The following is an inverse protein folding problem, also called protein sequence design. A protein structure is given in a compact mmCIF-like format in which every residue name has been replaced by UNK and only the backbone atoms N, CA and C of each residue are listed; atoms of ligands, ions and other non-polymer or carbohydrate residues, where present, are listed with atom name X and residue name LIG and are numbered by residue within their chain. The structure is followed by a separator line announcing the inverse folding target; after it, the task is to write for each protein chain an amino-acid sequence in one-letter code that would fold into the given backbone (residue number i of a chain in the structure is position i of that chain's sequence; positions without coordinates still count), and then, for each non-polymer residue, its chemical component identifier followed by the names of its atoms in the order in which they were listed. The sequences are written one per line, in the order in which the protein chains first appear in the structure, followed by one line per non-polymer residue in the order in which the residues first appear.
data_IF_218580243996
#
_entry.id   IF_218580243996
#
_cell.length_a   1.000
_cell.length_b   1.000
_cell.length_c   1.000
_cell.angle_alpha   90.00
_cell.angle_beta   90.00
_cell.angle_gamma   90.00
#
_symmetry.space_group_name_H-M   'P 1'
#
loop_
_entity.id
_entity.type
_entity.pdbx_description
1 polymer ?
#
# COMPACT_ATOMS: atom_id res chain seq x y z
N UNK A 1 46.05 -20.67 -23.75
CA UNK A 1 44.72 -20.49 -23.30
C UNK A 1 43.56 -20.82 -24.13
N UNK A 2 42.84 -22.14 -24.30
CA UNK A 2 41.33 -21.96 -25.05
C UNK A 2 40.76 -23.55 -24.43
N UNK A 3 41.59 -24.43 -24.32
CA UNK A 3 41.37 -26.01 -24.25
C UNK A 3 40.35 -25.82 -23.24
N UNK A 4 40.33 -25.16 -21.79
CA UNK A 4 39.62 -25.60 -20.63
C UNK A 4 38.08 -25.12 -20.96
N UNK A 5 38.15 -23.84 -21.90
CA UNK A 5 36.83 -23.15 -21.60
C UNK A 5 36.19 -23.97 -23.46
N UNK A 6 36.45 -24.70 -24.13
CA UNK A 6 35.58 -26.00 -24.99
C UNK A 6 35.59 -27.14 -24.13
N UNK A 7 36.31 -27.42 -23.47
CA UNK A 7 35.61 -29.23 -22.63
C UNK A 7 34.52 -28.29 -21.93
N UNK A 8 34.82 -27.41 -20.80
CA UNK A 8 33.24 -26.58 -20.28
C UNK A 8 32.27 -26.89 -21.26
N UNK A 9 32.01 -26.22 -22.54
CA UNK A 9 30.92 -26.18 -23.13
C UNK A 9 30.53 -27.46 -23.64
N UNK A 10 31.46 -28.03 -24.19
CA UNK A 10 31.59 -29.22 -25.11
C UNK A 10 30.31 -30.03 -23.72
N UNK A 11 30.70 -30.46 -22.32
CA UNK A 11 30.21 -31.29 -21.21
C UNK A 11 28.73 -30.40 -21.09
N UNK A 12 28.38 -29.14 -21.13
CA UNK A 12 27.34 -28.40 -20.86
C UNK A 12 26.36 -29.19 -21.85
N UNK A 13 26.21 -28.86 -22.92
CA UNK A 13 26.14 -29.10 -24.31
C UNK A 13 25.42 -31.07 -24.03
N UNK A 14 26.40 -31.83 -24.12
CA UNK A 14 26.45 -33.44 -23.39
C UNK A 14 25.82 -33.62 -22.39
N UNK A 15 25.64 -32.75 -21.14
CA UNK A 15 24.41 -33.14 -20.09
C UNK A 15 23.13 -32.60 -20.18
N UNK A 16 23.12 -31.36 -21.00
CA UNK A 16 21.76 -30.99 -21.38
C UNK A 16 21.05 -31.55 -22.43
N UNK A 17 21.78 -32.32 -23.89
CA UNK A 17 21.30 -33.42 -24.04
C UNK A 17 20.34 -34.50 -23.61
N UNK A 18 21.78 -35.10 -22.42
CA UNK A 18 21.34 -36.40 -21.60
C UNK A 18 19.93 -36.21 -20.71
N UNK A 19 19.85 -34.56 -19.96
CA UNK A 19 18.41 -34.03 -19.43
C UNK A 19 16.98 -33.69 -20.39
N UNK A 20 17.51 -33.77 -21.52
CA UNK A 20 16.62 -33.11 -23.18
C UNK A 20 16.06 -35.03 -23.31
N UNK A 21 16.86 -35.84 -23.20
CA UNK A 21 16.47 -37.41 -23.72
C UNK A 21 15.88 -38.05 -22.21
N UNK A 22 16.20 -37.41 -21.64
CA UNK A 22 15.56 -38.45 -20.05
C UNK A 22 14.40 -37.94 -19.72
N UNK A 23 13.51 -36.31 -20.17
CA UNK A 23 12.33 -36.12 -20.58
C UNK A 23 11.53 -36.40 -21.45
N UNK A 24 12.37 -36.69 -22.44
CA UNK A 24 11.37 -37.16 -23.75
C UNK A 24 11.32 -38.68 -23.32
N UNK A 25 11.84 -39.10 -22.91
CA UNK A 25 11.81 -41.39 -22.71
C UNK A 25 10.46 -41.20 -21.67
N UNK A 26 10.64 -39.91 -20.42
CA UNK A 26 9.71 -39.73 -19.32
C UNK A 26 8.07 -39.13 -19.82
N UNK A 27 8.52 -38.66 -21.14
CA UNK A 27 6.85 -38.30 -22.09
C UNK A 27 6.47 -39.22 -22.98
N UNK A 28 7.34 -39.94 -23.52
CA UNK A 28 7.29 -41.07 -24.77
C UNK A 28 6.56 -42.30 -23.42
N UNK A 29 7.16 -42.69 -22.61
CA UNK A 29 6.56 -43.92 -21.48
C UNK A 29 5.35 -43.30 -20.91
N UNK A 30 5.27 -41.84 -20.28
CA UNK A 30 3.85 -41.65 -19.70
C UNK A 30 2.47 -42.05 -21.16
N UNK A 31 3.03 -41.56 -22.14
CA UNK A 31 2.22 -41.60 -23.45
C UNK A 31 2.16 -43.66 -23.72
N UNK A 32 3.14 -43.93 -23.47
CA UNK A 32 2.63 -45.12 -23.94
C UNK A 32 1.76 -45.77 -22.60
N UNK A 33 1.71 -46.00 -21.41
CA UNK A 33 0.91 -46.19 -20.10
C UNK A 33 -0.29 -45.25 -20.49
N UNK A 34 -0.53 -43.98 -20.84
CA UNK A 34 -2.15 -43.71 -20.92
C UNK A 34 -2.60 -44.47 -22.24
N UNK A 35 -1.77 -44.23 -23.48
CA UNK A 35 -2.65 -45.33 -24.69
C UNK A 35 -2.63 -46.68 -24.18
N UNK A 36 -1.96 -47.71 -23.33
CA UNK A 36 -2.35 -48.83 -23.24
C UNK A 36 -3.96 -48.93 -21.78
N UNK A 37 -3.62 -47.66 -21.12
CA UNK A 37 -4.93 -47.71 -20.28
C UNK A 37 -6.09 -47.37 -20.97
N UNK A 38 -6.17 -46.44 -22.15
CA UNK A 38 -7.30 -45.70 -22.97
C UNK A 38 -7.50 -47.39 -23.61
N UNK A 39 -6.85 -47.76 -24.04
CA UNK A 39 -7.08 -48.98 -25.07
C UNK A 39 -7.92 -50.56 -23.93
N UNK A 40 -7.05 -50.79 -23.00
CA UNK A 40 -7.78 -51.34 -21.66
C UNK A 40 -9.40 -51.27 -21.46
N UNK A 41 -9.50 -49.77 -21.21
CA UNK A 41 -10.92 -49.41 -21.01
C UNK A 41 -11.64 -49.60 -22.18
N UNK A 42 -11.57 -49.06 -23.38
CA UNK A 42 -12.23 -49.69 -24.17
C UNK A 42 -13.01 -50.68 -24.33
N UNK A 43 -11.68 -51.82 -24.16
CA UNK A 43 -12.28 -53.04 -24.22
C UNK A 43 -13.06 -54.00 -23.11
N UNK A 44 -12.81 -53.08 -21.73
CA UNK A 44 -13.76 -53.70 -21.19
C UNK A 44 -14.96 -53.04 -21.06
N UNK A 45 -15.30 -52.06 -21.60
CA UNK A 45 -16.69 -51.23 -22.05
C UNK A 45 -17.03 -52.06 -23.00
N UNK A 46 -16.69 -52.76 -23.95
CA UNK A 46 -16.86 -53.67 -25.13
C UNK A 46 -17.85 -54.24 -24.55
N UNK A 47 -16.75 -55.33 -23.96
CA UNK A 47 -17.28 -56.26 -23.14
C UNK A 47 -18.57 -56.40 -22.27
N UNK A 48 -18.55 -55.37 -20.93
CA UNK A 48 -19.85 -54.59 -20.54
C UNK A 48 -20.99 -54.56 -21.43
N UNK A 49 -20.74 -53.66 -22.70
CA UNK A 49 -21.82 -53.46 -23.37
C UNK A 49 -22.34 -54.67 -24.15
N UNK A 50 -21.93 -55.65 -24.17
CA UNK A 50 -21.83 -57.30 -24.88
C UNK A 50 -22.47 -57.93 -23.65
N UNK A 51 -22.40 -57.69 -22.64
CA UNK A 51 -22.99 -58.16 -21.49
C UNK A 51 -24.21 -57.92 -20.93
N UNK A 52 -24.67 -56.74 -20.83
CA UNK A 52 -25.92 -55.79 -20.91
C UNK A 52 -26.55 -55.81 -21.68
N UNK A 53 -26.64 -56.42 -22.43
CA UNK A 53 -27.18 -56.46 -23.78
C UNK A 53 -27.80 -57.93 -23.95
N UNK A 54 -27.55 -58.61 -22.76
CA UNK A 54 -28.33 -60.29 -22.49
C UNK A 54 -29.41 -60.33 -21.67
N UNK A 55 -30.11 -59.52 -21.20
CA UNK A 55 -31.16 -58.64 -20.37
C UNK A 55 -31.46 -60.16 -19.26
N UNK A 56 -30.32 -60.79 -18.96
CA UNK A 56 -29.87 -61.22 -17.51
C UNK A 56 -30.00 -60.62 -16.29
N UNK A 57 -30.81 -61.29 -15.47
CA UNK A 57 -30.73 -60.76 -14.11
C UNK A 57 -29.29 -59.74 -13.42
N UNK A 58 -28.19 -60.71 -13.63
CA UNK A 58 -26.64 -60.26 -13.49
C UNK A 58 -26.72 -59.16 -14.58
N UNK A 59 -27.29 -59.08 -15.78
CA UNK A 59 -27.00 -57.86 -16.96
C UNK A 59 -27.93 -56.47 -15.96
N UNK A 60 -29.01 -56.44 -15.38
CA UNK A 60 -29.63 -56.05 -14.53
C UNK A 60 -29.13 -55.45 -13.52
N UNK A 61 -28.20 -55.77 -12.89
CA UNK A 61 -27.35 -55.35 -11.60
C UNK A 61 -26.01 -54.61 -11.87
N UNK A 62 -25.81 -55.07 -13.10
CA UNK A 62 -24.68 -54.44 -13.74
C UNK A 62 -24.77 -52.83 -14.36
N UNK A 63 -26.25 -52.99 -15.24
CA UNK A 63 -26.69 -51.93 -15.61
C UNK A 63 -26.93 -50.73 -14.35
N UNK A 64 -27.42 -51.28 -13.43
CA UNK A 64 -28.11 -50.32 -12.45
C UNK A 64 -26.88 -50.20 -11.57
N UNK A 65 -25.45 -50.53 -11.19
CA UNK A 65 -24.40 -50.50 -10.69
C UNK A 65 -23.73 -49.34 -12.04
N UNK A 66 -23.68 -49.55 -12.86
CA UNK A 66 -23.41 -48.30 -14.26
C UNK A 66 -24.14 -47.14 -13.76
N UNK A 67 -25.49 -46.96 -13.56
CA UNK A 67 -26.12 -45.69 -13.53
C UNK A 67 -25.75 -45.46 -11.92
N UNK A 68 -25.68 -45.79 -10.85
CA UNK A 68 -25.31 -44.92 -9.89
C UNK A 68 -23.71 -44.99 -9.72
N UNK A 69 -22.49 -45.44 -10.62
CA UNK A 69 -20.83 -44.90 -10.65
C UNK A 69 -21.28 -43.35 -11.49
N UNK A 70 -21.88 -43.47 -12.44
CA UNK A 70 -22.15 -42.32 -13.44
C UNK A 70 -22.82 -40.85 -12.41
N UNK A 71 -23.72 -41.15 -12.22
CA UNK A 71 -24.70 -40.38 -11.22
C UNK A 71 -23.78 -39.63 -9.69
N UNK A 72 -22.93 -40.40 -9.26
CA UNK A 72 -21.40 -40.04 -8.29
C UNK A 72 -20.58 -39.75 -8.89
N UNK A 73 -20.07 -40.03 -10.24
CA UNK A 73 -18.88 -39.69 -11.04
C UNK A 73 -19.56 -38.10 -11.36
N UNK A 74 -20.83 -37.78 -11.76
CA UNK A 74 -21.57 -36.50 -11.76
C UNK A 74 -21.75 -35.52 -10.93
N UNK A 75 -21.85 -36.13 -9.72
CA UNK A 75 -22.07 -35.00 -8.75
C UNK A 75 -20.03 -34.91 -7.54
N UNK A 76 -19.18 -35.77 -8.08
CA UNK A 76 -18.08 -35.49 -7.58
C UNK A 76 -17.71 -34.31 -8.40
N UNK A 77 -17.56 -34.24 -9.77
CA UNK A 77 -17.30 -33.56 -10.71
C UNK A 77 -17.71 -32.40 -10.05
N UNK A 78 -19.14 -32.10 -10.51
CA UNK A 78 -19.67 -30.93 -9.90
C UNK A 78 -19.03 -30.06 -8.42
N UNK A 79 -19.02 -31.14 -7.57
CA UNK A 79 -17.56 -30.53 -6.07
C UNK A 79 -16.62 -30.32 -6.51
N UNK A 80 -16.07 -30.73 -7.43
CA UNK A 80 -14.78 -30.59 -8.13
C UNK A 80 -14.60 -29.08 -8.63
N UNK A 81 -15.72 -28.74 -9.34
CA UNK A 81 -15.98 -27.62 -10.39
C UNK A 81 -16.64 -26.45 -9.16
N UNK A 82 -17.31 -26.72 -8.01
CA UNK A 82 -17.08 -25.68 -7.09
C UNK A 82 -15.78 -25.22 -5.78
N UNK A 83 -15.44 -26.97 -5.84
CA UNK A 83 -14.23 -26.49 -5.24
C UNK A 83 -13.27 -25.84 -5.67
N UNK A 84 -12.69 -25.56 -7.45
CA UNK A 84 -12.11 -25.16 -8.17
C UNK A 84 -12.23 -23.40 -8.46
N UNK A 85 -13.95 -23.04 -8.35
CA UNK A 85 -14.54 -21.80 -8.05
C UNK A 85 -13.85 -20.83 -7.32
N UNK A 86 -14.01 -21.53 -6.45
CA UNK A 86 -14.05 -21.29 -4.76
C UNK A 86 -12.05 -20.49 -4.33
N UNK A 87 -11.52 -21.71 -4.99
CA UNK A 87 -10.27 -21.32 -5.08
C UNK A 87 -9.40 -20.40 -5.84
N UNK A 88 -10.27 -20.30 -6.93
CA UNK A 88 -9.92 -19.40 -8.31
C UNK A 88 -10.22 -17.71 -7.37
N UNK A 89 -11.43 -17.69 -6.85
CA UNK A 89 -12.13 -16.75 -6.37
C UNK A 89 -11.01 -16.04 -5.15
N UNK A 90 -10.10 -16.96 -3.79
CA UNK A 90 -9.35 -17.00 -3.18
C UNK A 90 -8.17 -16.30 -3.35
N UNK A 91 -7.98 -17.14 -4.78
CA UNK A 91 -6.35 -16.15 -5.57
C UNK A 91 -6.86 -15.13 -5.79
N UNK A 92 -7.83 -14.57 -6.61
CA UNK A 92 -7.98 -13.31 -6.76
C UNK A 92 -8.38 -12.31 -5.37
N UNK A 93 -8.73 -12.89 -4.69
CA UNK A 93 -8.84 -12.32 -3.23
C UNK A 93 -7.68 -11.66 -2.96
N UNK A 94 -6.69 -12.61 -2.74
CA UNK A 94 -5.07 -12.92 -1.99
C UNK A 94 -4.39 -11.44 -3.86
N UNK A 95 -4.24 -11.79 -4.66
CA UNK A 95 -4.43 -10.84 -5.58
C UNK A 95 -4.37 -9.16 -5.40
N UNK A 96 -5.81 -9.37 -4.97
CA UNK A 96 -6.27 -8.04 -4.85
C UNK A 96 -5.85 -6.97 -3.34
N UNK A 97 -5.88 -7.57 -2.52
CA UNK A 97 -5.02 -7.54 -1.01
C UNK A 97 -3.60 -7.37 -1.67
N UNK A 98 -2.79 -8.06 -1.89
CA UNK A 98 -0.95 -7.92 -2.55
C UNK A 98 -1.13 -6.42 -3.13
N UNK A 99 -2.15 -6.11 -3.96
CA UNK A 99 -1.94 -5.13 -5.08
C UNK A 99 -2.26 -3.77 -3.73
N UNK A 100 -3.41 -3.65 -3.00
CA UNK A 100 -3.84 -3.19 -1.57
C UNK A 100 -2.21 -2.59 -0.61
N UNK A 101 -1.99 -3.74 -0.92
CA UNK A 101 -0.48 -3.70 0.25
C UNK A 101 1.00 -2.95 -0.56
N UNK A 102 0.91 -2.82 -1.61
CA UNK A 102 1.74 -2.35 -2.64
C UNK A 102 1.46 -0.92 -2.28
N UNK A 103 0.74 -0.50 -2.89
CA UNK A 103 -0.25 1.00 -3.00
C UNK A 103 -0.15 1.96 -1.50
N UNK A 104 -0.41 0.86 -0.96
CA UNK A 104 -0.34 1.79 0.96
C UNK A 104 0.79 2.27 1.61
N UNK A 105 1.88 1.66 1.05
CA UNK A 105 3.26 2.23 1.50
C UNK A 105 3.52 4.24 0.64
N UNK A 106 3.00 4.17 -0.32
CA UNK A 106 3.33 5.21 -1.01
C UNK A 106 2.13 6.08 -0.99
N UNK A 107 1.09 5.86 -0.61
CA UNK A 107 0.07 6.53 -0.50
C UNK A 107 0.24 7.38 1.20
N UNK A 108 0.54 6.89 2.17
CA UNK A 108 0.90 7.35 3.22
C UNK A 108 1.61 7.79 3.60
N UNK A 109 3.17 7.58 2.62
CA UNK A 109 4.07 8.42 2.46
C UNK A 109 4.10 10.19 1.77
N UNK A 110 2.80 9.91 0.78
CA UNK A 110 2.31 11.14 0.28
C UNK A 110 1.61 12.03 1.32
N UNK A 111 0.64 11.25 2.12
CA UNK A 111 -0.63 12.00 2.63
C UNK A 111 0.73 12.42 4.23
N UNK A 112 1.81 12.04 4.48
CA UNK A 112 2.76 12.49 5.74
C UNK A 112 3.18 13.52 5.05
N UNK A 113 3.82 13.75 3.41
CA UNK A 113 4.48 14.98 2.81
C UNK A 113 3.72 15.77 2.96
N UNK A 114 2.65 15.96 2.43
CA UNK A 114 1.53 16.99 2.55
C UNK A 114 1.13 17.20 3.70
N UNK A 115 0.76 16.70 4.80
CA UNK A 115 0.73 17.34 5.69
C UNK A 115 1.98 17.94 6.59
N UNK A 116 3.30 17.39 6.47
CA UNK A 116 4.11 18.33 6.96
C UNK A 116 4.51 19.44 5.88
N UNK A 117 4.12 19.71 4.69
CA UNK A 117 4.15 20.55 3.79
C UNK A 117 3.13 22.01 4.41
N UNK A 118 1.97 21.11 4.80
CA UNK A 118 1.16 21.98 5.55
C UNK A 118 1.38 23.00 7.31
N UNK A 119 2.06 22.00 7.87
CA UNK A 119 2.44 22.39 8.80
C UNK A 119 4.09 23.54 9.02
N UNK A 120 4.89 23.51 7.77
CA UNK A 120 5.65 24.58 7.60
C UNK A 120 5.30 25.39 7.01
N UNK A 121 4.29 25.16 6.18
CA UNK A 121 3.32 26.94 5.53
C UNK A 121 2.84 27.40 7.20
N UNK A 122 2.13 26.67 7.59
CA UNK A 122 1.07 27.82 9.00
C UNK A 122 2.25 28.26 9.44
N UNK A 123 3.54 27.32 9.93
CA UNK A 123 4.64 27.81 10.84
C UNK A 123 5.09 29.07 10.13
N UNK A 124 5.31 29.09 8.93
CA UNK A 124 5.97 30.45 8.53
C UNK A 124 5.20 31.50 8.40
N UNK A 125 3.49 31.29 7.79
CA UNK A 125 2.70 32.42 8.11
C UNK A 125 2.71 32.78 9.73
N UNK A 126 2.60 32.23 10.49
CA UNK A 126 2.81 32.27 11.58
C UNK A 126 3.77 33.39 12.17
N UNK A 127 5.14 32.87 11.82
CA UNK A 127 5.93 33.76 12.30
C UNK A 127 5.93 34.81 11.51
N UNK A 128 5.80 34.74 10.37
CA UNK A 128 5.48 36.27 9.74
C UNK A 128 4.26 37.03 9.82
N UNK A 129 3.38 36.85 11.00
CA UNK A 129 2.48 37.34 10.97
C UNK A 129 2.81 37.68 12.74
N UNK A 130 3.42 37.11 13.54
CA UNK A 130 3.73 37.96 15.03
C UNK A 130 5.17 38.44 14.90
N UNK A 131 5.76 38.80 13.44
CA UNK A 131 6.91 39.48 13.76
C UNK A 131 6.09 41.00 12.74
N UNK A 132 5.16 40.95 12.21
CA UNK A 132 4.79 42.25 11.28
C UNK A 132 3.88 42.31 13.07
N UNK A 133 3.51 41.77 13.41
CA UNK A 133 3.06 42.75 14.88
C UNK A 133 3.80 43.33 15.76
N UNK A 134 4.99 42.79 15.78
CA UNK A 134 6.05 42.92 17.05
C UNK A 134 6.46 44.13 16.25
N UNK A 135 6.55 44.42 14.79
CA UNK A 135 7.08 45.76 14.19
C UNK A 135 6.38 47.14 14.71
N UNK A 136 5.27 46.10 14.51
CA UNK A 136 4.13 47.78 14.18
C UNK A 136 4.09 48.41 16.16
N UNK A 137 4.24 47.06 17.02
CA UNK A 137 4.07 47.78 18.15
C UNK A 137 5.39 48.38 18.85
N UNK A 138 6.58 47.94 18.06
CA UNK A 138 7.94 48.39 18.67
C UNK A 138 7.73 49.95 17.63
N UNK A 139 7.16 50.16 16.57
CA UNK A 139 6.59 51.56 15.73
C UNK A 139 5.69 52.10 16.89
N UNK A 140 4.76 51.95 17.42
CA UNK A 140 3.85 52.56 18.25
C UNK A 140 4.26 53.25 19.25
N UNK A 141 5.16 52.11 20.36
CA UNK A 141 6.41 52.47 21.85
C UNK A 141 7.01 53.67 21.53
N UNK A 142 7.45 53.79 19.92
CA UNK A 142 8.97 55.07 20.06
C UNK A 142 7.91 56.28 19.28
N UNK A 143 6.73 55.95 19.14
CA UNK A 143 5.96 57.09 18.74
C UNK A 143 5.75 57.84 20.12
N UNK A 144 4.78 56.63 20.98
CA UNK A 144 4.66 57.27 22.23
C UNK A 144 5.57 57.86 22.91
N UNK A 145 6.74 57.42 23.03
CA UNK A 145 7.93 57.76 23.71
C UNK A 145 8.33 58.92 23.32
N UNK A 146 8.28 59.60 21.97
CA UNK A 146 8.63 60.69 21.29
C UNK A 146 7.41 62.10 21.71
N UNK A 147 5.92 61.26 21.57
CA UNK A 147 5.26 62.17 22.26
C UNK A 147 5.49 62.86 23.87
N UNK A 148 5.51 61.80 24.57
CA UNK A 148 5.79 62.05 26.20
C UNK A 148 7.08 63.25 25.76
N UNK A 149 8.19 62.71 25.63
CA UNK A 149 9.24 63.65 25.62
C UNK A 149 8.49 64.94 25.52
N UNK A 150 8.21 65.54 23.88
CA UNK A 150 7.41 66.13 23.19
C UNK A 150 6.67 67.51 24.65
N UNK A 151 5.90 66.25 25.32
CA UNK A 151 5.09 66.90 26.47
C UNK A 151 5.80 67.37 27.40
N UNK A 152 6.72 66.39 27.84
CA UNK A 152 7.58 66.75 29.08
C UNK A 152 8.62 68.49 28.91
N UNK A 153 9.00 68.61 27.66
CA UNK A 153 9.46 69.26 27.60
C UNK A 153 8.82 70.51 27.61
N UNK A 154 7.95 70.43 26.55
CA UNK A 154 6.68 71.68 26.72
C UNK A 154 6.16 72.23 27.94
N UNK A 155 5.98 71.54 28.77
CA UNK A 155 5.50 71.67 30.72
C UNK A 155 6.80 72.59 31.30
N UNK A 156 7.98 71.64 30.80
CA UNK A 156 9.10 72.31 31.67
C UNK A 156 9.46 73.42 30.65
N UNK A 157 9.48 73.75 29.90
CA UNK A 157 9.86 75.06 29.05
C UNK A 157 8.37 76.16 29.12
N UNK A 158 7.32 75.42 29.34
CA UNK A 158 6.64 76.70 29.75
C UNK A 158 6.46 77.74 30.70
N UNK A 159 7.69 77.72 31.87
CA UNK A 159 7.99 78.52 33.29
C UNK A 159 6.54 77.79 33.87
N UNK A 160 5.73 77.45 33.77
CA UNK A 160 4.44 76.97 34.86
C UNK A 160 5.21 76.17 36.16
N UNK A 161 4.72 76.79 37.21
CA UNK A 161 5.06 75.81 38.31
C UNK A 161 4.39 74.82 38.67
N UNK A 162 4.92 73.83 37.85
CA UNK A 162 4.54 72.42 37.88
C UNK A 162 4.34 71.40 39.03
N UNK A 163 5.75 72.18 39.87
CA UNK A 163 5.88 71.26 41.10
C UNK A 163 4.91 71.30 42.06
N UNK A 164 3.98 72.64 42.23
CA UNK A 164 3.88 73.28 42.80
C UNK A 164 1.70 72.73 43.58
N UNK A 165 1.60 72.61 41.86
CA UNK A 165 0.46 72.38 40.72
C UNK A 165 0.29 70.76 41.52
N UNK A 166 -0.01 69.93 42.27
CA UNK A 166 -0.33 68.40 42.62
C UNK A 166 -0.58 67.83 41.73
N UNK A 167 -1.54 68.38 40.43
CA UNK A 167 -2.03 67.87 39.32
C UNK A 167 -0.96 67.68 38.25
N UNK A 168 -0.43 68.45 37.68
CA UNK A 168 0.82 68.78 37.09
C UNK A 168 2.11 67.71 37.47
N UNK A 169 2.20 67.86 39.07
CA UNK A 169 2.76 66.53 38.92
C UNK A 169 3.18 65.63 38.75
N UNK A 170 2.01 65.07 39.26
CA UNK A 170 1.12 63.56 38.84
C UNK A 170 1.30 63.62 37.91
N UNK A 171 1.00 63.95 37.09
CA UNK A 171 1.28 64.07 34.99
C UNK A 171 2.71 63.78 34.93
N UNK A 172 3.25 64.80 35.01
CA UNK A 172 4.92 64.53 34.90
C UNK A 172 5.37 63.57 35.32
N UNK A 173 5.48 63.11 36.24
CA UNK A 173 5.73 61.72 37.12
C UNK A 173 5.54 60.70 36.53
N UNK A 174 4.51 60.23 36.39
CA UNK A 174 3.91 59.78 35.12
C UNK A 174 4.50 59.44 34.04
N UNK A 175 4.07 60.36 33.13
CA UNK A 175 4.98 60.62 32.16
C UNK A 175 6.82 59.91 32.05
N UNK A 176 6.96 60.25 33.26
CA UNK A 176 8.34 59.74 33.28
C UNK A 176 8.72 58.71 33.44
N UNK A 177 8.13 57.81 34.58
CA UNK A 177 7.81 56.93 34.73
C UNK A 177 7.78 55.30 33.62
N UNK A 178 6.80 56.19 32.53
CA UNK A 178 6.74 55.10 31.18
C UNK A 178 8.11 54.41 30.33
N UNK A 179 9.44 55.78 30.75
CA UNK A 179 10.20 55.84 29.98
C UNK A 179 11.23 54.09 30.38
N UNK A 180 10.80 54.79 31.61
CA UNK A 180 11.90 53.55 32.49
C UNK A 180 12.16 51.83 32.14
N UNK A 181 11.00 51.22 31.70
CA UNK A 181 10.60 50.09 30.90
C UNK A 181 11.33 49.75 29.77
N UNK A 182 12.72 49.70 29.60
CA UNK A 182 13.42 49.46 28.95
C UNK A 182 13.61 47.96 28.73
#
# INVERSE_FOLDING_TARGET
PNEGAAHGVQRGHSWRSTQDLQRDIEEVKVSFQNKTLALQRIQIVDVLKNKVNQDDEESRLILETIKRIVLLSRTIIAYQQQAHEKEQRLIDIKRKRLSLKKDERPKLQEIQNMVKKQKEKQGSLNVAETEKMLAKLEKERKTTAVIQHVFQNIIIGSRVNWAEDPSLKAIVLQLEKNLCLQ
#
